data_IF_099175260431
#
_entry.id   IF_099175260431
#
_cell.length_a   1.000
_cell.length_b   1.000
_cell.length_c   1.000
_cell.angle_alpha   90.00
_cell.angle_beta   90.00
_cell.angle_gamma   90.00
#
_symmetry.space_group_name_H-M   'P 1'
#
loop_
_entity.id
_entity.type
_entity.pdbx_description
1 polymer ?
2 polymer ?
3 non-polymer ?
4 non-polymer ?
5 non-polymer ?
6 water ?
#
loop_
_entity_poly.entity_id
_entity_poly.type
_entity_poly.pdbx_seq_one_letter_code
_entity_poly.pdbx_strand_id
1 'polyribonucleotide' 'GGGGUGAAGGAGGCUUCGGCCGCGAAACUUCACCCC' ?
#
# COMPACT_ATOMS: atom_id res chain seq x y z
N UNK B 1 -24.24 -16.99 -15.24
CA UNK B 1 -23.91 -16.90 -13.80
C UNK B 1 -22.86 -15.81 -13.53
N UNK B 2 -23.06 -15.04 -12.47
CA UNK B 2 -22.14 -13.96 -12.14
C UNK B 2 -20.74 -14.42 -11.72
N UNK B 3 -20.67 -15.57 -11.05
CA UNK B 3 -19.39 -16.10 -10.58
C UNK B 3 -19.15 -17.52 -11.13
N UNK B 4 -17.91 -17.98 -11.04
CA UNK B 4 -17.58 -19.32 -11.49
C UNK B 4 -17.72 -20.28 -10.32
N UNK B 5 -17.67 -21.58 -10.58
CA UNK B 5 -17.80 -22.55 -9.50
C UNK B 5 -16.66 -22.40 -8.47
N UNK B 6 -15.45 -22.07 -8.92
CA UNK B 6 -14.36 -21.90 -7.96
C UNK B 6 -14.81 -20.97 -6.85
N UNK B 7 -15.28 -19.78 -7.25
CA UNK B 7 -15.73 -18.77 -6.31
C UNK B 7 -16.96 -19.23 -5.52
N UNK B 8 -17.94 -19.79 -6.20
CA UNK B 8 -19.11 -20.23 -5.47
C UNK B 8 -18.75 -21.19 -4.33
N UNK B 9 -17.74 -22.04 -4.53
CA UNK B 9 -17.35 -22.95 -3.47
C UNK B 9 -16.79 -22.15 -2.29
N UNK B 10 -16.13 -21.04 -2.60
CA UNK B 10 -15.57 -20.21 -1.55
C UNK B 10 -16.64 -19.59 -0.69
N UNK B 11 -17.77 -19.25 -1.28
CA UNK B 11 -18.87 -18.65 -0.53
C UNK B 11 -19.32 -19.55 0.60
N UNK B 12 -19.23 -20.85 0.36
CA UNK B 12 -19.67 -21.80 1.37
C UNK B 12 -18.84 -21.62 2.63
N UNK B 13 -17.57 -21.27 2.45
CA UNK B 13 -16.65 -21.12 3.56
C UNK B 13 -16.83 -19.92 4.47
N UNK B 14 -17.60 -18.92 4.07
CA UNK B 14 -17.76 -17.73 4.91
C UNK B 14 -19.18 -17.45 5.41
N UNK B 15 -19.27 -16.93 6.63
CA UNK B 15 -20.54 -16.57 7.25
C UNK B 15 -20.69 -15.06 7.13
N UNK B 16 -21.55 -14.61 6.20
CA UNK B 16 -21.80 -13.18 5.97
C UNK B 16 -22.32 -12.49 7.23
N UNK B 17 -22.82 -13.28 8.16
CA UNK B 17 -23.35 -12.74 9.42
C UNK B 17 -22.32 -12.71 10.53
N UNK B 18 -21.15 -13.27 10.27
CA UNK B 18 -20.13 -13.32 11.30
C UNK B 18 -19.09 -12.22 11.20
N UNK B 19 -18.78 -11.65 12.35
CA UNK B 19 -17.74 -10.65 12.41
C UNK B 19 -16.59 -11.43 13.02
N UNK B 20 -15.61 -11.72 12.18
CA UNK B 20 -14.43 -12.47 12.59
C UNK B 20 -13.39 -11.64 13.35
N UNK B 21 -12.52 -12.33 14.07
CA UNK B 21 -11.45 -11.70 14.80
C UNK B 21 -10.33 -11.69 13.76
N UNK B 22 -9.35 -10.83 13.94
CA UNK B 22 -8.23 -10.76 13.02
C UNK B 22 -7.60 -12.15 12.86
N UNK B 23 -7.34 -12.83 13.97
CA UNK B 23 -6.73 -14.16 13.90
C UNK B 23 -7.64 -15.18 13.19
N UNK B 24 -8.94 -15.13 13.42
CA UNK B 24 -9.81 -16.06 12.71
C UNK B 24 -9.67 -15.80 11.23
N UNK B 25 -9.77 -14.53 10.87
CA UNK B 25 -9.66 -14.13 9.47
C UNK B 25 -8.32 -14.57 8.88
N UNK B 26 -7.23 -14.29 9.61
CA UNK B 26 -5.91 -14.64 9.12
C UNK B 26 -5.76 -16.15 8.80
N UNK B 27 -6.45 -17.00 9.56
CA UNK B 27 -6.36 -18.43 9.29
C UNK B 27 -7.25 -18.83 8.14
N UNK B 28 -8.37 -18.16 8.01
CA UNK B 28 -9.32 -18.50 6.96
C UNK B 28 -8.86 -18.05 5.58
N UNK B 29 -8.00 -17.03 5.51
CA UNK B 29 -7.60 -16.55 4.18
C UNK B 29 -6.94 -17.54 3.27
N UNK B 30 -6.24 -18.52 3.83
CA UNK B 30 -5.58 -19.51 2.98
C UNK B 30 -6.62 -20.32 2.21
N UNK B 31 -7.81 -20.44 2.79
CA UNK B 31 -8.87 -21.20 2.14
C UNK B 31 -9.70 -20.40 1.17
N UNK B 32 -9.58 -19.07 1.23
CA UNK B 32 -10.36 -18.24 0.32
C UNK B 32 -9.52 -17.80 -0.86
N UNK B 33 -8.36 -18.42 -0.99
CA UNK B 33 -7.44 -18.10 -2.08
C UNK B 33 -7.18 -19.31 -2.98
N UNK B 34 -8.07 -19.56 -3.91
CA UNK B 34 -7.91 -20.70 -4.81
C UNK B 34 -7.53 -20.37 -6.24
N UNK B 35 -7.28 -19.09 -6.55
CA UNK B 35 -6.92 -18.70 -7.91
C UNK B 35 -5.60 -19.36 -8.21
N UNK B 36 -5.19 -19.39 -9.47
CA UNK B 36 -3.94 -20.05 -9.84
C UNK B 36 -2.66 -19.25 -9.70
N UNK B 37 -2.51 -18.60 -8.58
CA UNK B 37 -1.31 -17.83 -8.27
C UNK B 37 -1.41 -17.51 -6.80
N UNK B 38 -0.33 -17.01 -6.23
CA UNK B 38 -0.34 -16.70 -4.83
C UNK B 38 -0.97 -15.31 -4.68
N UNK B 39 -2.25 -15.32 -4.33
CA UNK B 39 -3.00 -14.09 -4.19
C UNK B 39 -2.53 -13.14 -3.09
N UNK B 40 -2.87 -11.87 -3.25
CA UNK B 40 -2.54 -10.87 -2.26
C UNK B 40 -3.69 -10.77 -1.25
N UNK B 41 -3.38 -10.61 0.03
CA UNK B 41 -4.40 -10.46 1.06
C UNK B 41 -4.60 -8.94 1.16
N UNK B 42 -5.86 -8.52 1.25
CA UNK B 42 -6.23 -7.12 1.29
C UNK B 42 -7.08 -6.79 2.50
N UNK B 43 -7.00 -5.53 2.90
CA UNK B 43 -7.80 -5.01 4.00
C UNK B 43 -8.55 -3.79 3.46
N UNK B 44 -9.86 -3.72 3.72
CA UNK B 44 -10.67 -2.58 3.26
C UNK B 44 -11.40 -1.98 4.43
N UNK B 45 -11.56 -0.67 4.43
CA UNK B 45 -12.26 -0.04 5.53
C UNK B 45 -13.08 1.13 5.09
N UNK B 46 -14.30 1.25 5.62
CA UNK B 46 -15.11 2.40 5.31
C UNK B 46 -14.78 3.35 6.46
N UNK B 47 -14.36 4.58 6.12
CA UNK B 47 -13.98 5.54 7.15
C UNK B 47 -15.01 6.61 7.48
N UNK B 48 -15.03 7.02 8.75
CA UNK B 48 -15.95 8.07 9.16
C UNK B 48 -15.23 9.40 9.00
N UNK B 49 -15.20 9.88 7.76
CA UNK B 49 -14.56 11.14 7.42
C UNK B 49 -15.45 11.74 6.35
N UNK B 50 -15.19 13.00 5.98
CA UNK B 50 -15.91 13.65 4.90
C UNK B 50 -14.80 13.81 3.85
N UNK B 51 -14.72 12.86 2.90
CA UNK B 51 -13.70 12.87 1.85
C UNK B 51 -13.65 14.14 1.02
N UNK B 52 -14.67 14.97 1.18
CA UNK B 52 -14.72 16.22 0.44
C UNK B 52 -13.83 17.27 1.08
N UNK B 53 -13.42 17.05 2.33
CA UNK B 53 -12.58 18.02 3.03
C UNK B 53 -11.08 17.64 3.09
N UNK B 54 -10.22 18.54 2.66
CA UNK B 54 -8.79 18.29 2.69
C UNK B 54 -8.33 17.85 4.06
N UNK B 55 -8.82 18.52 5.12
CA UNK B 55 -8.36 18.15 6.45
C UNK B 55 -8.95 16.86 7.02
N UNK B 56 -9.68 16.11 6.21
CA UNK B 56 -10.22 14.86 6.70
C UNK B 56 -9.81 13.68 5.85
N UNK B 57 -8.89 13.94 4.93
CA UNK B 57 -8.38 12.88 4.11
C UNK B 57 -7.41 12.03 4.95
N UNK B 58 -7.41 10.74 4.68
CA UNK B 58 -6.57 9.82 5.40
C UNK B 58 -5.53 9.37 4.42
N UNK B 59 -4.28 9.76 4.66
CA UNK B 59 -3.21 9.42 3.73
C UNK B 59 -1.87 9.28 4.44
N UNK B 60 -1.20 8.16 4.18
CA UNK B 60 0.09 7.91 4.81
C UNK B 60 0.67 6.56 4.39
N UNK B 61 1.73 6.15 5.08
CA UNK B 61 2.39 4.89 4.77
C UNK B 61 2.58 4.12 6.03
N UNK B 62 2.87 2.84 5.88
CA UNK B 62 3.12 2.03 7.04
C UNK B 62 3.99 0.86 6.59
N UNK B 63 5.02 0.58 7.39
CA UNK B 63 5.90 -0.52 7.10
C UNK B 63 5.32 -1.81 7.69
N UNK B 64 4.88 -2.72 6.84
CA UNK B 64 4.34 -3.98 7.31
C UNK B 64 5.49 -4.82 7.85
N UNK B 65 5.34 -5.34 9.07
CA UNK B 65 6.38 -6.16 9.72
C UNK B 65 7.02 -7.22 8.81
N UNK B 66 6.18 -7.91 8.04
CA UNK B 66 6.68 -8.98 7.19
C UNK B 66 6.52 -8.76 5.71
N UNK B 67 6.44 -7.49 5.30
CA UNK B 67 6.31 -7.16 3.89
C UNK B 67 5.13 -7.70 3.10
N UNK B 68 5.25 -7.65 1.79
CA UNK B 68 4.19 -8.09 0.89
C UNK B 68 4.61 -9.27 0.06
N UNK B 69 5.77 -9.84 0.36
CA UNK B 69 6.25 -10.98 -0.40
C UNK B 69 6.30 -10.67 -1.89
N UNK B 70 6.49 -9.41 -2.23
CA UNK B 70 6.52 -9.00 -3.63
C UNK B 70 7.80 -8.26 -3.99
N UNK B 71 8.07 -8.15 -5.29
CA UNK B 71 9.27 -7.46 -5.79
C UNK B 71 8.83 -6.08 -6.17
N UNK B 72 9.68 -5.10 -5.88
CA UNK B 72 9.36 -3.71 -6.18
C UNK B 72 10.61 -3.01 -6.69
N UNK B 73 10.60 -2.67 -7.99
CA UNK B 73 11.74 -2.01 -8.63
C UNK B 73 11.75 -0.51 -8.30
N UNK B 74 12.71 -0.10 -7.48
CA UNK B 74 12.79 1.30 -7.08
C UNK B 74 13.74 2.16 -7.90
N UNK B 75 13.21 3.29 -8.37
CA UNK B 75 13.99 4.27 -9.10
C UNK B 75 14.18 5.43 -8.13
N UNK B 76 15.42 5.86 -7.95
CA UNK B 76 15.73 6.96 -7.05
C UNK B 76 16.43 8.06 -7.80
N UNK B 77 15.98 9.29 -7.59
CA UNK B 77 16.60 10.45 -8.21
C UNK B 77 17.20 11.25 -7.08
N UNK B 78 18.51 11.42 -7.12
CA UNK B 78 19.18 12.14 -6.05
C UNK B 78 20.34 13.02 -6.52
N UNK B 79 20.94 13.71 -5.57
CA UNK B 79 22.00 14.64 -5.86
C UNK B 79 23.19 14.39 -4.95
N UNK B 80 24.39 14.63 -5.48
CA UNK B 80 25.59 14.48 -4.69
C UNK B 80 25.80 13.11 -4.06
N UNK B 81 26.20 13.12 -2.79
CA UNK B 81 26.43 11.89 -2.08
C UNK B 81 25.19 11.03 -1.90
N UNK B 82 24.00 11.63 -1.98
CA UNK B 82 22.79 10.85 -1.81
C UNK B 82 22.65 9.84 -2.94
N UNK B 83 23.43 10.03 -4.00
CA UNK B 83 23.38 9.09 -5.09
C UNK B 83 23.99 7.79 -4.58
N UNK B 84 25.08 7.92 -3.84
CA UNK B 84 25.74 6.75 -3.28
C UNK B 84 24.80 6.11 -2.26
N UNK B 85 24.30 6.91 -1.33
CA UNK B 85 23.39 6.42 -0.29
C UNK B 85 22.23 5.60 -0.88
N UNK B 86 21.70 6.07 -1.99
CA UNK B 86 20.59 5.38 -2.62
C UNK B 86 21.01 4.05 -3.24
N UNK B 87 22.20 3.99 -3.83
CA UNK B 87 22.65 2.74 -4.43
C UNK B 87 22.94 1.73 -3.31
N UNK B 88 23.59 2.19 -2.25
CA UNK B 88 23.93 1.34 -1.12
C UNK B 88 22.72 0.91 -0.31
N UNK B 89 21.54 1.33 -0.72
CA UNK B 89 20.34 0.96 0.01
C UNK B 89 19.61 -0.07 -0.80
N UNK B 90 20.07 -0.27 -2.03
CA UNK B 90 19.45 -1.25 -2.89
C UNK B 90 18.58 -0.73 -4.00
N UNK B 91 18.51 0.58 -4.20
CA UNK B 91 17.68 1.09 -5.29
C UNK B 91 18.08 0.37 -6.58
N UNK B 92 17.08 -0.09 -7.34
CA UNK B 92 17.29 -0.79 -8.59
C UNK B 92 17.98 0.13 -9.60
N UNK B 93 17.62 1.41 -9.59
CA UNK B 93 18.24 2.37 -10.49
C UNK B 93 18.33 3.70 -9.77
N UNK B 94 19.54 4.24 -9.70
CA UNK B 94 19.78 5.52 -9.03
C UNK B 94 20.30 6.53 -10.04
N UNK B 95 19.73 7.73 -10.04
CA UNK B 95 20.18 8.73 -10.98
C UNK B 95 20.10 10.15 -10.50
N UNK B 96 20.62 11.05 -11.33
CA UNK B 96 20.58 12.47 -11.02
C UNK B 96 19.57 13.08 -11.97
N UNK B 97 19.40 14.40 -11.90
CA UNK B 97 18.45 15.05 -12.77
C UNK B 97 18.63 14.65 -14.25
N UNK B 98 19.76 14.03 -14.57
CA UNK B 98 20.05 13.62 -15.95
C UNK B 98 19.30 12.38 -16.40
N UNK B 99 18.64 11.71 -15.46
CA UNK B 99 17.94 10.48 -15.78
C UNK B 99 16.49 10.73 -16.17
N UNK B 100 16.02 11.93 -15.87
CA UNK B 100 14.65 12.25 -16.17
C UNK B 100 14.46 12.00 -17.67
N UNK B 101 15.55 12.14 -18.42
CA UNK B 101 15.51 11.93 -19.86
C UNK B 101 15.13 10.51 -20.25
N UNK B 102 15.94 9.54 -19.84
CA UNK B 102 15.64 8.15 -20.13
C UNK B 102 14.15 7.90 -20.05
N UNK B 103 13.54 8.31 -18.95
CA UNK B 103 12.10 8.12 -18.76
C UNK B 103 11.29 8.89 -19.79
N UNK B 104 11.70 10.15 -19.99
CA UNK B 104 11.11 11.03 -20.97
C UNK B 104 11.16 10.38 -22.35
N UNK B 105 12.20 9.60 -22.59
CA UNK B 105 12.37 8.96 -23.87
C UNK B 105 11.63 7.64 -24.02
N UNK B 106 11.52 6.87 -22.95
CA UNK B 106 10.80 5.60 -23.06
C UNK B 106 10.84 4.77 -21.80
N UNK B 107 12.05 4.63 -21.26
CA UNK B 107 12.31 3.88 -20.04
C UNK B 107 11.12 3.94 -19.06
N UNK B 108 10.56 2.78 -18.73
CA UNK B 108 9.43 2.70 -17.83
C UNK B 108 9.49 1.44 -16.96
N UNK B 109 10.70 0.96 -16.68
CA UNK B 109 10.87 -0.25 -15.86
C UNK B 109 11.15 0.02 -14.38
N UNK B 110 10.08 0.30 -13.64
CA UNK B 110 10.18 0.55 -12.21
C UNK B 110 8.77 0.61 -11.64
N UNK B 111 8.65 0.32 -10.34
CA UNK B 111 7.37 0.30 -9.66
C UNK B 111 7.24 1.46 -8.65
N UNK B 112 8.35 2.11 -8.34
CA UNK B 112 8.30 3.21 -7.38
C UNK B 112 9.43 4.17 -7.67
N UNK B 113 9.19 5.44 -7.34
CA UNK B 113 10.19 6.47 -7.57
C UNK B 113 10.31 7.28 -6.31
N UNK B 114 11.54 7.59 -5.95
CA UNK B 114 11.78 8.39 -4.77
C UNK B 114 12.78 9.45 -5.14
N UNK B 115 12.80 10.53 -4.37
CA UNK B 115 13.72 11.61 -4.69
C UNK B 115 14.07 12.39 -3.47
N UNK B 116 15.20 13.09 -3.56
CA UNK B 116 15.62 13.93 -2.47
C UNK B 116 14.93 15.28 -2.77
N UNK B 117 14.73 16.10 -1.73
CA UNK B 117 14.07 17.39 -1.93
C UNK B 117 14.73 18.31 -2.93
N UNK B 118 16.06 18.23 -3.04
CA UNK B 118 16.78 19.11 -3.94
C UNK B 118 16.80 18.78 -5.44
N UNK B 119 15.95 17.85 -5.85
CA UNK B 119 15.84 17.54 -7.28
C UNK B 119 14.36 17.63 -7.62
N UNK B 120 13.54 17.94 -6.62
CA UNK B 120 12.11 17.99 -6.83
C UNK B 120 11.62 19.07 -7.81
N UNK B 121 12.43 20.10 -8.00
CA UNK B 121 12.05 21.16 -8.93
C UNK B 121 12.03 20.60 -10.35
N UNK B 122 13.04 19.79 -10.67
CA UNK B 122 13.15 19.18 -11.98
C UNK B 122 12.15 18.04 -12.12
N UNK B 123 12.18 17.10 -11.17
CA UNK B 123 11.26 15.97 -11.19
C UNK B 123 9.81 16.45 -11.38
N UNK B 124 9.45 17.50 -10.65
CA UNK B 124 8.10 18.03 -10.74
C UNK B 124 7.73 18.52 -12.13
N UNK B 125 8.53 19.43 -12.67
CA UNK B 125 8.23 19.97 -13.97
C UNK B 125 8.40 18.98 -15.12
N UNK B 126 9.50 18.24 -15.11
CA UNK B 126 9.74 17.32 -16.21
C UNK B 126 9.07 15.95 -16.11
N UNK B 127 8.41 15.65 -15.01
CA UNK B 127 7.82 14.33 -14.89
C UNK B 127 6.41 14.24 -14.41
N UNK B 128 5.90 15.34 -13.89
CA UNK B 128 4.54 15.33 -13.39
C UNK B 128 3.52 14.77 -14.38
N UNK B 129 3.70 15.03 -15.66
CA UNK B 129 2.71 14.55 -16.62
C UNK B 129 2.84 13.08 -16.97
N UNK B 130 3.99 12.47 -16.63
CA UNK B 130 4.16 11.05 -16.89
C UNK B 130 3.82 10.26 -15.64
N UNK B 131 4.59 10.49 -14.57
CA UNK B 131 4.41 9.79 -13.31
C UNK B 131 3.14 10.17 -12.57
N UNK B 132 2.78 11.45 -12.68
CA UNK B 132 1.62 11.93 -11.97
C UNK B 132 0.35 11.18 -12.30
N UNK B 133 0.03 11.02 -13.59
CA UNK B 133 -1.20 10.30 -13.90
C UNK B 133 -1.19 8.92 -13.26
N UNK B 134 -0.01 8.34 -13.12
CA UNK B 134 0.13 7.01 -12.56
C UNK B 134 0.25 6.94 -11.06
N UNK B 135 0.26 8.10 -10.41
CA UNK B 135 0.36 8.12 -8.97
C UNK B 135 1.75 7.70 -8.51
N UNK B 136 2.76 7.95 -9.36
CA UNK B 136 4.14 7.60 -9.02
C UNK B 136 5.02 8.82 -8.79
N UNK B 137 4.42 10.00 -8.88
CA UNK B 137 5.19 11.21 -8.71
C UNK B 137 5.61 11.29 -7.25
N UNK B 138 6.90 11.47 -6.99
CA UNK B 138 7.37 11.57 -5.61
C UNK B 138 6.61 12.69 -4.87
N UNK B 139 6.27 12.46 -3.61
CA UNK B 139 5.54 13.47 -2.83
C UNK B 139 5.72 13.15 -1.33
N UNK B 140 5.99 14.17 -0.51
CA UNK B 140 6.18 13.97 0.93
C UNK B 140 5.06 13.13 1.55
N UNK B 141 3.81 13.42 1.16
CA UNK B 141 2.63 12.72 1.69
C UNK B 141 2.63 11.24 1.40
N UNK B 142 3.34 10.83 0.36
CA UNK B 142 3.42 9.42 0.00
C UNK B 142 4.72 8.85 0.55
N UNK B 143 5.43 9.68 1.33
CA UNK B 143 6.67 9.26 1.93
C UNK B 143 7.75 8.96 0.90
N UNK B 144 7.64 9.53 -0.29
CA UNK B 144 8.62 9.25 -1.32
C UNK B 144 9.60 10.37 -1.65
N UNK B 145 9.58 11.40 -0.80
CA UNK B 145 10.52 12.53 -0.94
C UNK B 145 11.22 12.71 0.42
N UNK B 146 12.54 12.84 0.40
CA UNK B 146 13.26 13.05 1.64
C UNK B 146 14.77 12.94 1.47
N UNK B 147 15.51 13.55 2.39
CA UNK B 147 16.96 13.47 2.35
C UNK B 147 17.40 12.16 2.95
N UNK B 148 16.50 11.50 3.69
CA UNK B 148 16.84 10.20 4.28
C UNK B 148 16.47 9.16 3.24
N UNK B 149 16.93 9.41 2.01
CA UNK B 149 16.64 8.56 0.85
C UNK B 149 16.98 7.07 1.03
N UNK B 150 18.11 6.79 1.69
CA UNK B 150 18.49 5.40 1.90
C UNK B 150 17.44 4.67 2.73
N UNK B 151 17.03 5.34 3.79
CA UNK B 151 16.02 4.81 4.69
C UNK B 151 14.69 4.57 3.99
N UNK B 152 14.27 5.52 3.17
CA UNK B 152 13.03 5.41 2.42
C UNK B 152 13.11 4.19 1.50
N UNK B 153 14.21 4.07 0.78
CA UNK B 153 14.43 2.96 -0.13
C UNK B 153 14.40 1.64 0.62
N UNK B 154 15.08 1.58 1.75
CA UNK B 154 15.08 0.35 2.54
C UNK B 154 13.66 -0.03 2.96
N UNK B 155 12.90 0.95 3.46
CA UNK B 155 11.52 0.71 3.88
C UNK B 155 10.65 0.15 2.74
N UNK B 156 10.75 0.77 1.57
CA UNK B 156 9.96 0.39 0.42
C UNK B 156 10.29 -1.03 0.01
N UNK B 157 11.59 -1.31 -0.14
CA UNK B 157 12.04 -2.66 -0.51
C UNK B 157 11.58 -3.69 0.52
N UNK B 158 11.47 -3.27 1.77
CA UNK B 158 11.04 -4.18 2.84
C UNK B 158 9.51 -4.31 2.97
N UNK B 159 8.76 -3.70 2.04
CA UNK B 159 7.31 -3.85 2.09
C UNK B 159 6.46 -2.75 2.73
N UNK B 160 6.93 -1.51 2.72
CA UNK B 160 6.13 -0.44 3.29
C UNK B 160 4.99 -0.14 2.31
N UNK B 161 3.79 0.05 2.81
CA UNK B 161 2.72 0.36 1.90
C UNK B 161 2.19 1.79 2.04
N UNK B 162 1.47 2.22 1.02
CA UNK B 162 0.85 3.51 1.02
C UNK B 162 -0.68 3.29 1.16
N UNK B 163 -1.36 4.25 1.75
CA UNK B 163 -2.80 4.17 1.87
C UNK B 163 -3.33 5.59 1.74
N UNK B 164 -4.42 5.71 1.00
CA UNK B 164 -5.07 6.98 0.75
C UNK B 164 -6.53 6.70 0.50
N UNK B 165 -7.41 7.33 1.27
CA UNK B 165 -8.84 7.10 1.09
C UNK B 165 -9.27 7.50 -0.31
N UNK B 166 -10.30 6.83 -0.83
CA UNK B 166 -10.79 7.20 -2.14
C UNK B 166 -11.88 8.27 -1.98
N UNK B 167 -12.42 8.76 -3.06
CA UNK B 167 -13.38 9.85 -2.92
C UNK B 167 -14.70 9.44 -2.25
N UNK B 168 -14.94 8.15 -2.04
CA UNK B 168 -16.17 7.75 -1.39
C UNK B 168 -15.97 7.59 0.12
N UNK B 169 -14.73 7.76 0.59
CA UNK B 169 -14.49 7.62 2.01
C UNK B 169 -14.02 6.23 2.39
N UNK B 170 -13.82 5.36 1.41
CA UNK B 170 -13.34 3.99 1.68
C UNK B 170 -11.82 3.96 1.51
N UNK B 171 -11.12 3.03 2.14
CA UNK B 171 -9.67 2.97 1.98
C UNK B 171 -9.24 1.52 1.84
N UNK B 172 -8.18 1.26 1.09
CA UNK B 172 -7.75 -0.14 0.78
C UNK B 172 -6.26 -0.31 0.74
N UNK B 173 -5.80 -1.50 1.13
CA UNK B 173 -4.38 -1.80 1.09
C UNK B 173 -4.05 -3.29 1.02
N UNK B 174 -3.00 -3.65 0.27
CA UNK B 174 -2.49 -5.02 0.23
C UNK B 174 -1.75 -5.21 1.53
N UNK B 175 -1.84 -6.38 2.17
CA UNK B 175 -1.14 -6.57 3.44
C UNK B 175 -0.34 -7.87 3.53
N UNK B 176 -0.23 -8.58 2.42
CA UNK B 176 0.55 -9.81 2.38
C UNK B 176 0.14 -10.78 1.27
N UNK B 177 0.68 -12.00 1.28
CA UNK B 177 0.29 -13.02 0.28
C UNK B 177 -0.47 -14.11 1.02
N UNK B 178 -1.31 -14.83 0.29
CA UNK B 178 -2.12 -15.88 0.88
C UNK B 178 -1.23 -17.04 1.37
N UNK B 179 0.04 -17.07 0.95
CA UNK B 179 0.96 -18.11 1.37
C UNK B 179 1.60 -17.77 2.73
N UNK B 180 1.41 -16.55 3.19
CA UNK B 180 1.95 -16.17 4.48
C UNK B 180 1.36 -17.04 5.58
N UNK B 181 2.13 -17.29 6.64
CA UNK B 181 1.61 -18.09 7.76
C UNK B 181 0.61 -17.15 8.41
N UNK B 182 -0.50 -17.70 8.91
CA UNK B 182 -1.53 -16.89 9.55
C UNK B 182 -1.01 -15.86 10.52
N UNK B 183 -0.06 -16.26 11.37
CA UNK B 183 0.50 -15.38 12.39
C UNK B 183 1.10 -14.13 11.77
N UNK B 184 1.76 -14.28 10.64
CA UNK B 184 2.41 -13.13 9.99
C UNK B 184 1.36 -12.22 9.35
N UNK B 185 0.31 -12.82 8.78
CA UNK B 185 -0.76 -12.02 8.20
C UNK B 185 -1.40 -11.18 9.32
N UNK B 186 -1.69 -11.83 10.45
CA UNK B 186 -2.29 -11.14 11.59
C UNK B 186 -1.43 -9.94 11.97
N UNK B 187 -0.11 -10.15 12.02
CA UNK B 187 0.81 -9.06 12.35
C UNK B 187 0.69 -7.94 11.32
N UNK B 188 0.66 -8.27 10.04
CA UNK B 188 0.55 -7.22 9.05
C UNK B 188 -0.80 -6.50 9.12
N UNK B 189 -1.86 -7.27 9.24
CA UNK B 189 -3.19 -6.66 9.31
C UNK B 189 -3.28 -5.66 10.47
N UNK B 190 -2.79 -6.06 11.63
CA UNK B 190 -2.84 -5.18 12.79
C UNK B 190 -2.04 -3.92 12.61
N UNK B 191 -0.88 -4.04 11.96
CA UNK B 191 -0.03 -2.88 11.73
C UNK B 191 -0.76 -1.85 10.85
N UNK B 192 -1.41 -2.33 9.80
CA UNK B 192 -2.16 -1.45 8.89
C UNK B 192 -3.25 -0.70 9.65
N UNK B 193 -3.99 -1.46 10.45
CA UNK B 193 -5.06 -0.89 11.25
C UNK B 193 -4.55 0.18 12.22
N UNK B 194 -3.47 -0.11 12.93
CA UNK B 194 -2.95 0.87 13.87
C UNK B 194 -2.52 2.09 13.09
N UNK B 195 -1.91 1.86 11.93
CA UNK B 195 -1.49 2.99 11.10
C UNK B 195 -2.72 3.84 10.78
N UNK B 196 -3.81 3.18 10.40
CA UNK B 196 -5.05 3.88 10.07
C UNK B 196 -5.56 4.70 11.21
N UNK B 197 -5.70 4.07 12.38
CA UNK B 197 -6.20 4.80 13.53
C UNK B 197 -5.25 5.95 13.84
N UNK B 198 -3.97 5.77 13.56
CA UNK B 198 -3.02 6.83 13.81
C UNK B 198 -3.25 8.02 12.88
N UNK B 199 -4.05 7.84 11.83
CA UNK B 199 -4.32 8.92 10.90
C UNK B 199 -5.74 9.44 10.95
N UNK B 200 -6.50 9.05 11.98
CA UNK B 200 -7.86 9.57 12.09
C UNK B 200 -7.75 11.09 12.13
N UNK B 201 -8.46 11.78 11.23
CA UNK B 201 -8.39 13.25 11.23
C UNK B 201 -8.93 13.81 12.54
N UNK B 202 -8.34 14.91 13.00
CA UNK B 202 -8.80 15.51 14.25
C UNK B 202 -10.27 15.89 14.23
N UNK B 203 -10.75 16.34 13.08
CA UNK B 203 -12.15 16.74 12.98
C UNK B 203 -13.16 15.67 12.59
N UNK B 204 -12.70 14.51 12.15
CA UNK B 204 -13.61 13.44 11.73
C UNK B 204 -14.65 13.20 12.80
N UNK B 205 -15.89 13.02 12.39
CA UNK B 205 -16.97 12.78 13.34
C UNK B 205 -17.47 11.34 13.33
N UNK B 206 -17.82 10.86 14.52
CA UNK B 206 -18.35 9.53 14.66
C UNK B 206 -17.29 8.46 14.65
N UNK B 207 -17.73 7.21 14.50
CA UNK B 207 -16.84 6.07 14.47
C UNK B 207 -15.88 6.22 13.29
N UNK B 208 -14.59 6.04 13.54
CA UNK B 208 -13.61 6.15 12.48
C UNK B 208 -13.66 4.92 11.59
N UNK B 209 -13.40 3.77 12.18
CA UNK B 209 -13.44 2.54 11.42
C UNK B 209 -14.85 2.01 11.38
N UNK B 210 -15.69 2.58 10.51
CA UNK B 210 -17.09 2.15 10.40
C UNK B 210 -17.18 0.68 10.07
N UNK B 211 -16.35 0.19 9.15
CA UNK B 211 -16.40 -1.23 8.85
C UNK B 211 -15.06 -1.67 8.31
N UNK B 212 -14.65 -2.87 8.65
CA UNK B 212 -13.37 -3.36 8.19
C UNK B 212 -13.49 -4.75 7.66
N UNK B 213 -12.78 -5.04 6.56
CA UNK B 213 -12.84 -6.36 5.95
C UNK B 213 -11.49 -6.87 5.52
N UNK B 214 -11.40 -8.19 5.38
CA UNK B 214 -10.19 -8.80 4.88
C UNK B 214 -10.65 -9.64 3.71
N UNK B 215 -9.85 -9.69 2.64
CA UNK B 215 -10.21 -10.49 1.46
C UNK B 215 -8.92 -10.87 0.73
N UNK B 216 -9.06 -11.52 -0.42
CA UNK B 216 -7.89 -11.94 -1.19
C UNK B 216 -8.11 -11.42 -2.59
N UNK B 217 -7.10 -11.47 -3.45
CA UNK B 217 -7.23 -10.97 -4.81
C UNK B 217 -8.45 -11.51 -5.56
N UNK B 218 -8.80 -12.78 -5.38
CA UNK B 218 -9.91 -13.33 -6.15
C UNK B 218 -11.00 -14.03 -5.34
N UNK B 219 -10.97 -13.92 -4.02
CA UNK B 219 -11.99 -14.59 -3.23
C UNK B 219 -12.98 -13.64 -2.60
N UNK B 220 -13.89 -14.14 -1.73
CA UNK B 220 -14.90 -13.35 -1.04
C UNK B 220 -14.29 -12.64 0.16
N UNK B 221 -15.11 -11.85 0.85
CA UNK B 221 -14.63 -11.12 2.01
C UNK B 221 -15.13 -11.65 3.33
N UNK B 222 -14.48 -11.19 4.38
CA UNK B 222 -14.75 -11.54 5.73
C UNK B 222 -14.76 -10.24 6.53
N UNK B 223 -15.83 -9.96 7.26
CA UNK B 223 -15.83 -8.75 8.05
C UNK B 223 -15.08 -9.05 9.34
N UNK B 224 -14.32 -8.08 9.84
CA UNK B 224 -13.56 -8.30 11.06
C UNK B 224 -13.73 -7.21 12.09
N UNK B 225 -13.38 -7.53 13.32
CA UNK B 225 -13.41 -6.56 14.40
C UNK B 225 -11.98 -6.00 14.37
N UNK B 226 -11.79 -4.75 13.91
CA UNK B 226 -10.47 -4.15 13.84
C UNK B 226 -9.69 -4.15 15.14
N UNK B 227 -10.39 -4.18 16.27
CA UNK B 227 -9.69 -4.15 17.53
C UNK B 227 -9.46 -5.52 18.19
N UNK B 228 -9.39 -6.58 17.39
CA UNK B 228 -9.18 -7.92 17.94
C UNK B 228 -7.73 -8.39 17.74
X LIG C 1 -10.20 0.70 -11.82
X LIG D 1 -10.19 -8.74 -4.05
X LIG E 1 5.76 -18.32 3.94
X LIG E 1 6.57 -17.47 4.92
X LIG E 1 6.38 -15.97 4.69
X LIG E 1 6.25 -15.21 6.00
X LIG E 1 6.40 -19.60 3.74
X LIG E 1 6.05 -13.83 5.78
#
# INVERSE_FOLDING_TARGET
PKHGKRYRALLEKVDPNKIYTIDEAAHLVKELATAKFDETVEVHAKLGIDPRRSDQNVRGTVSLPHGLGKQVRVLAIAKGEKIKEAEEAGADYVGGEEIIQKILDGWMDFDAVVATPDVMGAVGSKMGRILGPRGLLPNPKAGTVGFNIGEIIREIKAGRIEFRNDKTGAIHAPVGKASFPPEKLADNIRAFIRALEAHKPEGAKGTFLRSVYVTTTMGPSVRINPHS
MG MG
K K
BU1 C1 C2 C3 C4 O5 O6
#
